data_IF_425060224349
#
_entry.id   IF_425060224349
#
_cell.length_a   1.000
_cell.length_b   1.000
_cell.length_c   1.000
_cell.angle_alpha   90.00
_cell.angle_beta   90.00
_cell.angle_gamma   90.00
#
_symmetry.space_group_name_H-M   'P 1'
#
loop_
_entity.id
_entity.type
_entity.pdbx_description
1 polymer ?
#
# COMPACT_ATOMS: atom_id res chain seq x y z
N UNK A 1 53.82 26.77 58.09
CA UNK A 1 52.00 27.39 57.39
C UNK A 1 51.72 26.70 56.32
N UNK A 2 51.11 25.82 55.93
CA UNK A 2 51.31 25.45 54.97
C UNK A 2 50.15 26.31 54.24
N UNK A 3 49.97 26.55 53.13
CA UNK A 3 48.89 27.74 52.04
C UNK A 3 48.37 26.42 51.29
N UNK A 4 47.01 26.01 51.77
CA UNK A 4 46.63 25.21 51.03
C UNK A 4 45.61 26.11 49.87
N UNK A 5 46.28 25.83 48.88
CA UNK A 5 45.62 26.50 47.72
C UNK A 5 44.49 25.39 47.67
N UNK A 6 43.09 25.75 47.28
CA UNK A 6 42.03 25.58 46.99
C UNK A 6 42.35 25.31 45.62
N UNK A 7 42.52 24.53 44.77
CA UNK A 7 42.42 24.59 43.03
C UNK A 7 40.57 24.04 43.38
N UNK A 8 39.82 25.50 43.02
CA UNK A 8 38.54 25.39 42.42
C UNK A 8 38.55 24.49 41.46
N UNK A 9 38.02 23.51 41.51
CA UNK A 9 37.42 22.77 40.00
C UNK A 9 36.40 23.57 39.29
N UNK A 10 36.78 24.16 38.19
CA UNK A 10 35.66 24.97 37.72
C UNK A 10 34.42 23.75 37.39
N UNK A 11 33.65 23.73 37.86
CA UNK A 11 32.58 22.52 37.50
C UNK A 11 31.98 23.22 36.16
N UNK A 12 32.36 22.70 34.74
CA UNK A 12 31.47 22.92 33.46
C UNK A 12 29.95 22.26 33.56
N UNK A 13 29.05 22.98 33.20
CA UNK A 13 28.13 22.74 33.02
C UNK A 13 28.18 22.44 31.60
N UNK A 14 26.72 20.97 31.10
CA UNK A 14 26.94 20.97 30.02
C UNK A 14 24.95 20.62 29.25
N UNK A 15 25.22 20.51 28.32
CA UNK A 15 23.61 20.26 27.97
C UNK A 15 24.08 19.08 26.82
N UNK A 16 22.59 18.07 27.15
CA UNK A 16 23.05 17.36 26.19
C UNK A 16 22.15 17.36 25.00
N UNK A 17 22.69 17.80 23.74
CA UNK A 17 22.07 18.16 22.83
C UNK A 17 22.38 16.56 21.65
N UNK A 18 21.35 16.08 20.27
CA UNK A 18 22.18 15.87 19.69
C UNK A 18 23.06 17.09 18.58
N UNK A 19 24.25 15.97 17.82
CA UNK A 19 25.32 17.35 17.40
C UNK A 19 24.96 17.51 15.74
N UNK A 20 23.84 16.88 15.47
CA UNK A 20 22.67 17.48 14.07
C UNK A 20 21.94 16.88 13.92
N UNK A 21 20.72 17.69 13.39
CA UNK A 21 19.78 16.88 13.50
C UNK A 21 19.28 17.67 11.68
N UNK A 22 18.33 16.76 11.25
CA UNK A 22 17.55 17.52 9.62
C UNK A 22 16.24 17.57 9.84
N UNK A 23 15.73 19.19 9.29
CA UNK A 23 14.28 19.22 9.02
C UNK A 23 14.28 19.63 7.76
N UNK A 24 12.49 19.47 7.75
CA UNK A 24 12.18 20.13 6.23
C UNK A 24 11.39 21.56 6.40
N UNK A 25 12.18 21.70 5.04
CA UNK A 25 11.60 23.55 5.07
C UNK A 25 9.96 23.43 4.83
N UNK A 26 9.83 24.58 6.04
CA UNK A 26 8.32 24.62 5.43
C UNK A 26 7.61 24.09 6.95
N UNK A 27 8.29 23.04 7.74
CA UNK A 27 7.56 22.21 8.71
C UNK A 27 7.98 22.81 10.19
N UNK A 28 8.29 21.85 11.05
CA UNK A 28 9.22 22.28 12.62
C UNK A 28 9.95 21.20 12.61
N UNK A 29 10.92 21.15 14.01
CA UNK A 29 11.86 20.49 14.51
C UNK A 29 11.83 20.40 15.61
N UNK A 30 11.86 19.20 16.45
CA UNK A 30 11.96 18.83 17.82
C UNK A 30 13.47 18.87 18.43
N UNK A 31 14.02 19.31 18.74
CA UNK A 31 15.37 19.23 19.43
C UNK A 31 15.32 18.51 20.88
N UNK A 32 15.47 16.99 20.76
CA UNK A 32 15.52 16.26 22.22
C UNK A 32 16.75 17.35 23.02
N UNK A 33 17.08 17.55 24.56
CA UNK A 33 17.31 18.31 25.29
C UNK A 33 17.43 18.30 26.50
N UNK A 34 18.32 17.58 27.53
CA UNK A 34 18.55 18.21 28.62
C UNK A 34 19.92 18.51 29.13
N UNK A 35 19.26 19.68 30.10
CA UNK A 35 20.94 20.08 30.76
C UNK A 35 21.37 19.84 32.34
N UNK A 36 22.67 20.47 32.58
CA UNK A 36 22.44 20.35 33.85
C UNK A 36 23.14 21.61 34.64
N UNK A 37 22.94 21.63 35.92
CA UNK A 37 22.82 23.12 36.80
C UNK A 37 23.23 23.23 38.35
N UNK A 38 23.24 24.11 38.93
CA UNK A 38 24.20 23.57 40.71
C UNK A 38 22.81 23.09 41.12
N UNK A 39 22.83 22.19 41.52
CA UNK A 39 21.30 21.92 42.55
C UNK A 39 20.62 22.99 43.87
N UNK A 40 22.29 23.10 44.44
CA UNK A 40 21.79 24.71 45.25
C UNK A 40 20.77 25.19 44.27
N UNK A 41 20.80 26.21 43.21
CA UNK A 41 20.16 26.52 42.20
C UNK A 41 18.95 26.25 41.60
N UNK A 42 18.67 24.78 41.69
CA UNK A 42 17.13 24.13 41.36
C UNK A 42 15.86 24.08 42.46
N UNK A 43 16.46 24.58 43.29
CA UNK A 43 15.43 24.05 44.81
C UNK A 43 14.40 25.10 44.88
N UNK A 44 14.27 25.62 43.80
CA UNK A 44 13.28 27.25 43.97
C UNK A 44 12.80 26.94 42.42
N UNK A 45 12.10 26.37 41.98
CA UNK A 45 11.22 26.14 40.65
C UNK A 45 10.44 26.93 40.09
N UNK A 46 10.26 28.00 40.37
CA UNK A 46 9.89 29.18 39.64
C UNK A 46 10.84 30.46 39.18
N UNK A 47 10.33 30.73 37.94
CA UNK A 47 11.36 31.79 36.86
C UNK A 47 12.32 30.87 35.98
N UNK A 48 12.22 29.75 35.79
CA UNK A 48 13.75 29.01 35.43
C UNK A 48 12.99 29.30 33.69
N UNK A 49 13.90 30.19 32.63
CA UNK A 49 13.78 29.89 31.57
C UNK A 49 14.84 29.73 30.58
N UNK A 50 14.25 29.02 29.59
CA UNK A 50 15.22 28.57 28.52
C UNK A 50 15.28 29.80 27.24
N UNK A 51 16.49 30.27 26.51
CA UNK A 51 17.02 31.04 25.42
C UNK A 51 17.69 30.35 24.32
N UNK A 52 17.36 30.71 23.33
CA UNK A 52 18.09 30.06 21.93
C UNK A 52 18.79 30.72 21.15
N UNK A 53 20.10 30.22 21.15
CA UNK A 53 21.33 31.47 20.44
C UNK A 53 21.70 31.06 18.77
N UNK A 54 21.38 31.15 17.72
CA UNK A 54 22.23 30.99 16.90
C UNK A 54 23.03 31.70 16.09
N UNK A 55 24.52 30.91 15.37
CA UNK A 55 25.67 31.77 15.30
C UNK A 55 27.02 31.33 16.45
N UNK A 56 26.46 31.90 17.68
CA UNK A 56 27.48 31.97 18.63
C UNK A 56 26.78 31.82 20.05
N UNK A 57 27.50 31.47 20.93
CA UNK A 57 27.24 31.31 22.02
C UNK A 57 27.33 32.74 23.09
N UNK A 58 28.56 33.02 22.51
CA UNK A 58 28.31 34.49 23.33
C UNK A 58 27.11 35.73 23.49
N UNK A 59 26.61 35.52 24.77
CA UNK A 59 25.17 36.32 24.34
C UNK A 59 25.38 37.61 24.95
N UNK A 60 24.73 38.45 23.85
CA UNK A 60 24.42 40.04 23.38
C UNK A 60 25.96 40.40 22.15
N UNK A 61 26.71 39.22 21.97
CA UNK A 61 27.98 39.79 20.64
C UNK A 61 26.96 40.34 19.86
N UNK A 62 27.82 40.85 19.08
CA UNK A 62 26.92 41.40 17.84
C UNK A 62 26.51 40.47 16.60
N UNK A 63 27.75 38.61 16.99
CA UNK A 63 27.56 38.02 16.11
C UNK A 63 26.41 36.93 16.48
N UNK A 64 26.24 37.00 17.66
CA UNK A 64 25.12 36.16 18.17
C UNK A 64 23.70 36.94 18.52
N UNK A 65 22.87 35.57 17.44
CA UNK A 65 21.77 36.29 17.26
C UNK A 65 20.66 35.65 18.43
N UNK A 66 19.97 36.23 19.39
CA UNK A 66 19.01 35.42 20.29
C UNK A 66 17.78 35.28 19.33
N UNK A 67 17.31 33.83 18.98
CA UNK A 67 16.24 34.13 18.16
C UNK A 67 15.49 32.88 19.46
N UNK A 68 15.21 32.94 20.12
CA UNK A 68 13.93 32.68 21.36
C UNK A 68 14.37 32.99 22.76
N UNK A 69 13.83 33.89 23.68
CA UNK A 69 14.32 34.36 24.64
C UNK A 69 12.94 34.27 25.68
N UNK A 70 12.68 33.36 26.54
CA UNK A 70 11.51 33.10 27.22
C UNK A 70 11.59 33.64 28.06
N UNK A 71 12.10 34.30 29.10
CA UNK A 71 12.31 35.39 29.84
C UNK A 71 11.67 37.06 29.41
N UNK A 72 11.97 37.60 28.09
CA UNK A 72 11.38 38.46 27.47
C UNK A 72 10.29 38.16 26.76
N UNK A 73 10.10 36.64 26.61
CA UNK A 73 8.69 36.43 25.22
C UNK A 73 9.42 36.96 23.90
N UNK A 74 10.60 36.73 23.39
CA UNK A 74 11.09 37.27 22.08
C UNK A 74 11.17 35.88 21.47
N UNK A 75 10.67 36.04 19.92
CA UNK A 75 11.37 35.03 19.13
C UNK A 75 11.21 36.20 17.75
N UNK A 76 12.82 35.61 17.47
CA UNK A 76 13.62 36.83 16.26
C UNK A 76 13.49 35.50 14.84
N UNK A 77 13.63 35.65 14.26
CA UNK A 77 13.39 35.18 12.22
C UNK A 77 12.72 33.92 12.59
N UNK A 78 11.95 33.65 13.50
CA UNK A 78 11.35 32.22 13.44
C UNK A 78 9.47 32.75 13.85
N UNK A 79 8.61 31.95 13.34
CA UNK A 79 7.47 32.28 13.18
C UNK A 79 6.69 31.98 14.80
N UNK A 80 7.42 30.44 15.24
CA UNK A 80 6.88 30.01 16.58
C UNK A 80 8.04 29.20 16.88
N UNK A 81 8.80 29.45 18.38
CA UNK A 81 9.09 28.61 19.12
C UNK A 81 8.96 28.12 20.57
N UNK A 82 8.86 26.49 21.30
CA UNK A 82 8.53 26.19 22.11
C UNK A 82 8.71 25.46 22.64
N UNK A 83 9.36 25.84 23.86
CA UNK A 83 9.91 24.32 24.49
C UNK A 83 9.18 23.75 25.34
N UNK A 84 9.08 22.46 24.97
CA UNK A 84 7.79 21.29 25.81
C UNK A 84 8.71 20.30 26.98
N UNK A 85 9.97 20.84 26.93
CA UNK A 85 10.27 20.22 28.45
C UNK A 85 10.22 20.69 29.58
N UNK A 86 10.21 20.35 30.72
CA UNK A 86 10.21 20.86 31.79
C UNK A 86 11.37 21.30 32.56
N UNK A 87 11.65 22.58 32.52
CA UNK A 87 12.90 23.05 32.40
C UNK A 87 13.21 23.06 34.28
N UNK A 88 12.10 23.00 34.97
CA UNK A 88 12.68 22.50 36.33
C UNK A 88 13.16 20.91 36.95
N UNK A 89 12.64 19.65 35.69
CA UNK A 89 13.18 18.94 35.76
C UNK A 89 14.43 18.35 34.83
N UNK A 90 15.02 19.87 34.38
CA UNK A 90 16.25 19.88 33.25
C UNK A 90 16.39 19.44 32.12
N UNK A 91 14.93 19.27 31.81
CA UNK A 91 14.63 19.00 30.50
C UNK A 91 14.45 20.40 29.19
N UNK A 92 14.89 20.71 28.41
CA UNK A 92 14.74 21.76 27.59
C UNK A 92 14.49 21.20 26.31
N UNK A 93 13.99 20.05 25.87
CA UNK A 93 13.75 19.62 24.80
C UNK A 93 12.42 21.19 24.06
N UNK A 94 12.89 21.54 23.05
CA UNK A 94 12.67 22.41 22.52
C UNK A 94 11.68 22.37 20.88
N UNK A 95 11.16 23.03 20.44
CA UNK A 95 9.95 22.70 18.83
C UNK A 95 10.21 23.86 18.35
N UNK A 96 11.01 24.63 17.44
CA UNK A 96 11.21 25.75 16.49
C UNK A 96 10.04 25.26 14.89
N UNK A 97 9.21 25.74 15.01
CA UNK A 97 8.25 26.02 13.84
C UNK A 97 8.55 26.58 12.78
N UNK A 98 8.18 26.42 11.65
CA UNK A 98 7.95 26.90 10.46
C UNK A 98 9.88 27.18 10.17
N UNK A 99 10.57 26.22 10.09
CA UNK A 99 12.06 26.44 9.35
C UNK A 99 11.94 26.15 8.36
N UNK A 100 12.68 27.60 7.98
CA UNK A 100 13.23 27.56 6.43
C UNK A 100 14.53 27.33 6.05
N UNK A 101 15.28 27.25 5.20
CA UNK A 101 16.68 26.98 4.56
C UNK A 101 17.26 28.08 4.88
N UNK A 102 17.17 29.00 5.34
CA UNK A 102 17.73 30.42 6.07
C UNK A 102 18.25 29.75 7.74
N UNK A 103 17.45 29.16 8.25
CA UNK A 103 17.74 28.91 9.47
C UNK A 103 18.49 27.78 9.75
N UNK A 104 19.48 26.96 8.76
CA UNK A 104 20.46 26.41 8.82
C UNK A 104 21.23 26.97 9.24
N UNK A 105 21.81 26.58 10.50
CA UNK A 105 22.94 27.21 11.25
C UNK A 105 23.02 26.26 12.69
N UNK A 106 24.39 26.73 13.32
CA UNK A 106 24.44 25.93 14.70
C UNK A 106 23.42 26.71 15.84
N UNK A 107 22.91 26.33 16.80
CA UNK A 107 22.18 26.61 17.89
C UNK A 107 22.53 26.47 19.23
N UNK A 108 22.57 27.13 19.94
CA UNK A 108 22.70 27.03 21.38
C UNK A 108 21.85 27.37 22.24
N UNK A 109 21.99 26.04 23.76
CA UNK A 109 21.52 26.54 24.65
C UNK A 109 21.55 27.33 25.53
N UNK A 110 21.29 27.96 26.70
CA UNK A 110 20.94 29.19 27.30
C UNK A 110 19.73 28.95 28.04
N UNK A 111 19.94 28.39 29.78
CA UNK A 111 19.03 28.84 30.86
C UNK A 111 19.48 29.93 31.72
N UNK A 112 18.09 31.04 32.40
CA UNK A 112 18.35 31.66 32.97
C UNK A 112 17.30 31.40 34.25
N UNK A 113 18.32 31.65 35.55
CA UNK A 113 17.36 31.31 36.59
C UNK A 113 17.00 32.99 37.35
N UNK A 114 16.02 33.51 37.25
CA UNK A 114 16.06 35.05 37.45
C UNK A 114 15.84 35.23 38.99
N UNK A 115 15.31 34.36 39.70
CA UNK A 115 15.42 34.66 41.54
C UNK A 115 16.58 34.43 42.29
N UNK A 116 18.02 33.68 41.34
CA UNK A 116 19.08 33.46 41.71
C UNK A 116 20.07 34.69 41.34
N UNK A 117 19.37 34.96 40.36
CA UNK A 117 20.51 35.83 39.33
C UNK A 117 21.62 34.94 38.53
N UNK A 118 21.20 33.18 38.30
CA UNK A 118 22.06 32.86 37.47
C UNK A 118 21.62 32.58 36.10
N UNK A 119 22.76 32.93 35.12
CA UNK A 119 22.31 32.32 34.38
C UNK A 119 22.99 31.38 33.24
N UNK A 120 23.75 30.80 32.10
CA UNK A 120 24.48 29.89 31.94
C UNK A 120 24.45 29.74 30.36
N UNK A 121 25.19 29.65 29.58
CA UNK A 121 25.00 29.73 28.00
C UNK A 121 25.98 28.37 28.15
N UNK A 122 25.50 27.19 27.64
CA UNK A 122 26.11 25.93 27.27
C UNK A 122 26.86 26.34 25.70
N UNK A 123 28.25 25.92 25.76
CA UNK A 123 29.05 26.05 24.88
C UNK A 123 28.96 24.87 23.37
N UNK A 124 28.70 23.51 23.96
CA UNK A 124 28.49 22.61 22.46
C UNK A 124 27.04 22.77 21.95
N UNK A 125 27.42 23.27 20.29
CA UNK A 125 26.21 23.42 19.60
C UNK A 125 24.86 22.12 19.20
N UNK A 126 23.81 22.71 18.41
CA UNK A 126 23.12 21.49 17.82
C UNK A 126 23.58 22.21 16.25
N UNK A 127 23.85 21.49 15.06
CA UNK A 127 23.64 22.00 14.07
C UNK A 127 22.36 21.54 13.58
N UNK A 128 21.36 22.40 12.97
CA UNK A 128 20.05 22.41 12.54
C UNK A 128 20.56 22.40 10.81
N UNK A 129 19.93 21.40 9.64
CA UNK A 129 20.66 21.12 8.68
C UNK A 129 18.86 21.11 8.29
N UNK A 130 18.89 22.05 6.85
CA UNK A 130 17.14 22.66 6.61
C UNK A 130 17.23 22.23 5.17
N UNK A 131 16.70 21.11 4.77
CA UNK A 131 16.26 20.70 3.02
C UNK A 131 14.76 21.24 2.83
N UNK A 132 14.73 21.58 1.53
CA UNK A 132 13.26 21.65 0.78
C UNK A 132 13.01 19.71 0.50
N UNK A 133 13.92 18.70 0.54
CA UNK A 133 13.87 17.70 -0.03
C UNK A 133 13.52 16.23 1.75
N UNK A 134 12.61 16.00 1.44
CA UNK A 134 12.20 14.88 2.57
C UNK A 134 12.91 13.79 2.49
N UNK A 135 13.38 13.12 4.21
CA UNK A 135 14.12 11.87 3.86
C UNK A 135 13.28 10.81 3.13
N UNK A 136 13.93 10.19 2.49
CA UNK A 136 13.36 8.68 2.52
C UNK A 136 12.81 7.93 3.33
N UNK A 137 11.20 7.39 3.52
CA UNK A 137 10.94 6.32 4.07
C UNK A 137 11.89 4.84 4.06
N UNK A 138 12.19 4.84 5.05
CA UNK A 138 12.83 3.06 5.20
C UNK A 138 12.12 1.91 5.17
N UNK A 139 11.89 1.41 4.47
CA UNK A 139 11.26 0.08 3.72
C UNK A 139 12.06 -1.03 4.56
N UNK A 140 11.23 -2.22 5.11
CA UNK A 140 11.89 -3.11 5.49
C UNK A 140 11.22 -4.55 5.37
N UNK A 141 11.86 -5.54 4.53
CA UNK A 141 13.32 -5.63 4.59
C UNK A 141 13.51 -4.69 3.27
N UNK A 142 14.85 -4.47 3.03
CA UNK A 142 15.34 -3.79 1.74
C UNK A 142 15.35 -4.38 0.85
N UNK A 143 15.39 -6.06 0.68
CA UNK A 143 15.63 -6.82 -0.40
C UNK A 143 14.56 -7.84 0.30
N UNK A 144 13.13 -7.46 -0.14
CA UNK A 144 12.48 -8.94 0.25
C UNK A 144 12.94 -10.33 -0.63
N UNK A 145 13.31 -11.44 0.02
CA UNK A 145 13.33 -12.01 -0.71
C UNK A 145 12.16 -12.97 -0.78
N UNK A 146 12.73 -13.97 -1.74
CA UNK A 146 11.36 -14.89 -2.65
C UNK A 146 9.99 -15.90 -1.54
N UNK A 147 8.85 -15.14 -2.01
CA UNK A 147 8.30 -15.35 -0.69
C UNK A 147 6.91 -16.88 -1.57
N UNK A 148 6.99 -17.99 -0.94
CA UNK A 148 5.87 -18.78 -1.69
C UNK A 148 4.45 -18.27 -1.35
N UNK A 149 3.70 -18.66 -2.53
CA UNK A 149 2.26 -18.50 -2.42
C UNK A 149 1.55 -19.07 -1.14
N UNK A 150 0.51 -18.50 -0.52
CA UNK A 150 -0.13 -18.46 1.08
C UNK A 150 1.12 -17.79 2.14
N UNK A 151 1.99 -17.58 1.82
CA UNK A 151 3.55 -17.19 2.59
C UNK A 151 3.24 -15.98 3.34
N UNK A 152 3.40 -16.09 4.34
CA UNK A 152 3.20 -14.65 5.47
C UNK A 152 4.34 -13.40 4.62
N UNK A 153 3.93 -12.25 4.38
CA UNK A 153 5.13 -11.39 4.12
C UNK A 153 4.94 -10.14 5.16
N UNK A 154 5.66 -9.71 5.58
CA UNK A 154 5.69 -8.95 7.02
C UNK A 154 6.63 -7.54 6.16
N UNK A 155 5.89 -6.63 6.07
CA UNK A 155 6.84 -5.06 5.73
C UNK A 155 6.38 -3.95 6.80
N UNK A 156 7.20 -3.16 6.96
CA UNK A 156 7.37 -2.14 7.66
C UNK A 156 8.31 -1.01 7.08
N UNK A 157 7.22 0.04 6.97
CA UNK A 157 7.84 1.15 6.51
C UNK A 157 7.74 2.31 7.56
N UNK A 158 8.67 3.50 7.75
CA UNK A 158 9.09 3.93 8.74
C UNK A 158 9.43 5.31 8.56
N UNK A 159 9.25 6.27 9.02
CA UNK A 159 9.47 7.64 8.35
C UNK A 159 10.29 8.49 9.70
N UNK A 160 10.73 9.81 9.53
CA UNK A 160 11.09 10.65 11.07
C UNK A 160 10.20 11.34 11.18
N UNK A 161 9.64 11.66 12.51
CA UNK A 161 8.57 12.46 13.00
C UNK A 161 8.94 13.72 13.36
N UNK A 162 9.89 14.61 12.99
CA UNK A 162 10.26 15.92 13.84
C UNK A 162 9.04 16.73 14.59
N UNK A 163 8.08 16.69 14.11
CA UNK A 163 6.74 17.50 14.16
C UNK A 163 5.81 16.49 15.29
N UNK A 164 5.92 17.22 16.58
CA UNK A 164 5.02 16.32 17.38
C UNK A 164 3.34 16.58 16.93
N UNK A 165 3.19 17.34 16.99
CA UNK A 165 1.97 17.98 16.39
C UNK A 165 1.30 17.52 15.60
N UNK A 166 2.42 17.67 14.33
CA UNK A 166 2.07 16.93 12.57
C UNK A 166 2.81 15.86 12.47
N UNK A 167 2.91 14.80 12.93
CA UNK A 167 4.14 13.45 12.25
C UNK A 167 3.48 13.27 10.72
N UNK A 168 3.84 13.18 10.00
CA UNK A 168 3.64 12.40 8.42
C UNK A 168 3.10 11.40 8.64
N UNK A 169 2.47 11.27 7.44
CA UNK A 169 1.14 10.48 6.93
C UNK A 169 2.24 9.13 6.16
N UNK A 170 1.76 7.45 6.26
CA UNK A 170 2.32 6.50 5.88
C UNK A 170 0.91 6.62 4.87
N UNK A 171 0.99 6.03 3.30
CA UNK A 171 0.81 5.35 2.58
C UNK A 171 1.16 4.44 1.58
N UNK A 172 0.58 3.48 1.50
CA UNK A 172 1.15 2.28 0.38
C UNK A 172 0.28 2.21 -1.18
N UNK A 173 0.84 2.15 -2.12
CA UNK A 173 0.57 2.33 -3.41
C UNK A 173 -0.19 1.10 -3.78
N UNK A 174 0.29 -0.25 -3.56
CA UNK A 174 -0.59 -1.66 -3.74
C UNK A 174 -0.75 -2.23 -1.97
N UNK A 175 -2.13 -2.48 -2.01
CA UNK A 175 -2.35 -3.09 -0.53
C UNK A 175 -3.14 -4.68 -0.89
N UNK A 176 -2.27 -5.75 -1.05
CA UNK A 176 -3.05 -7.34 -0.91
C UNK A 176 -4.64 -7.02 -0.31
N UNK A 177 -5.29 -7.95 -0.84
CA UNK A 177 -6.86 -8.35 -0.39
C UNK A 177 -6.69 -9.16 0.99
N UNK A 178 -5.72 -9.76 1.56
CA UNK A 178 -5.53 -10.41 2.75
C UNK A 178 -4.65 -8.96 3.66
N UNK A 179 -4.46 -7.81 3.32
CA UNK A 179 -3.83 -7.23 3.84
C UNK A 179 -4.04 -6.47 5.22
N UNK A 180 -3.37 -6.74 6.62
CA UNK A 180 -3.85 -5.86 7.67
C UNK A 180 -2.47 -5.00 8.09
N UNK A 181 -2.74 -4.10 7.88
CA UNK A 181 -2.05 -2.77 8.20
C UNK A 181 -2.37 -2.14 9.13
N UNK A 182 -1.10 -1.76 10.20
CA UNK A 182 -1.38 -1.00 11.98
C UNK A 182 -0.37 0.34 11.66
N UNK A 183 -0.49 0.95 12.57
CA UNK A 183 0.07 2.26 11.97
C UNK A 183 0.55 2.56 13.63
N UNK A 184 2.07 3.21 14.04
CA UNK A 184 2.19 3.49 15.48
C UNK A 184 3.51 4.53 15.33
N UNK A 185 3.34 5.56 16.43
CA UNK A 185 4.24 6.32 16.58
C UNK A 185 4.76 6.23 17.76
N UNK A 186 6.31 5.95 17.46
CA UNK A 186 7.00 5.22 18.46
C UNK A 186 8.34 6.88 18.75
N UNK A 187 8.48 6.63 20.28
CA UNK A 187 9.88 7.25 19.93
C UNK A 187 11.18 6.74 20.80
N UNK A 188 12.08 7.12 19.68
CA UNK A 188 13.31 6.64 20.10
C UNK A 188 14.15 7.00 21.56
N UNK A 189 15.24 5.81 21.68
CA UNK A 189 16.14 6.03 22.87
C UNK A 189 16.63 7.64 22.81
N UNK A 190 17.10 8.23 21.88
CA UNK A 190 17.04 9.81 21.91
C UNK A 190 16.01 10.73 22.08
N UNK A 191 15.23 10.28 22.24
CA UNK A 191 13.50 11.23 22.14
C UNK A 191 13.29 11.94 21.37
N UNK A 192 13.96 11.29 20.39
CA UNK A 192 13.16 11.86 18.78
C UNK A 192 11.90 10.62 18.29
N UNK A 193 11.07 11.05 17.44
CA UNK A 193 10.12 10.36 17.13
C UNK A 193 10.19 9.62 15.60
N UNK A 194 9.22 8.81 15.25
CA UNK A 194 9.23 8.03 14.49
C UNK A 194 7.66 7.59 13.85
N UNK A 195 7.48 7.68 12.87
CA UNK A 195 6.05 6.89 12.89
C UNK A 195 6.41 5.73 12.01
N UNK A 196 5.78 4.60 11.90
CA UNK A 196 5.87 3.45 11.78
C UNK A 196 4.22 2.72 11.04
N UNK A 197 4.47 2.26 9.90
CA UNK A 197 3.48 1.79 9.11
C UNK A 197 3.96 0.71 9.24
N UNK A 198 3.02 -0.87 9.54
CA UNK A 198 3.49 -2.20 9.61
C UNK A 198 2.20 -2.95 8.46
N UNK A 199 2.38 -4.06 7.58
CA UNK A 199 1.36 -4.59 6.46
C UNK A 199 1.98 -5.64 6.74
N UNK A 200 0.97 -6.50 7.35
CA UNK A 200 1.01 -7.89 7.24
C UNK A 200 0.16 -8.41 6.18
N UNK A 201 0.39 -9.19 5.53
CA UNK A 201 -0.35 -10.27 4.30
C UNK A 201 0.32 -11.24 4.03
N UNK A 202 -0.91 -12.52 3.74
CA UNK A 202 -0.42 -13.58 2.76
C UNK A 202 -0.25 -13.56 1.07
N UNK A 203 0.81 -14.02 0.63
CA UNK A 203 0.97 -13.85 -1.03
C UNK A 203 0.09 -14.66 -1.43
N UNK A 204 -0.37 -13.74 -2.53
CA UNK A 204 -0.97 -14.28 -4.07
C UNK A 204 -0.25 -14.58 -5.20
N UNK A 205 -0.42 -15.35 -5.52
CA UNK A 205 0.13 -15.16 -7.64
C UNK A 205 0.02 -14.36 -8.19
N UNK A 206 -0.95 -13.65 -7.86
CA UNK A 206 -1.17 -12.42 -8.14
C UNK A 206 -0.57 -11.49 -8.00
N UNK A 207 -0.25 -11.09 -6.62
CA UNK A 207 0.99 -10.48 -6.02
C UNK A 207 2.46 -10.21 -7.31
N UNK A 208 2.23 -11.34 -7.88
CA UNK A 208 3.57 -11.99 -8.35
C UNK A 208 3.82 -10.50 -8.84
N UNK A 209 5.53 -9.83 -9.18
CA UNK A 209 5.66 -8.71 -9.75
C UNK A 209 5.18 -7.15 -9.98
N UNK A 210 4.24 -7.29 -8.64
CA UNK A 210 3.47 -5.57 -7.96
C UNK A 210 4.48 -4.72 -7.33
N UNK A 211 4.49 -4.04 -8.24
CA UNK A 211 5.35 -3.00 -6.84
C UNK A 211 4.77 -2.79 -5.78
N UNK A 212 5.21 -2.52 -4.48
CA UNK A 212 4.71 -1.49 -3.05
C UNK A 212 5.63 -1.04 -2.67
N UNK A 213 5.25 0.36 -2.96
CA UNK A 213 5.60 1.72 -2.58
C UNK A 213 5.22 2.20 -1.31
N UNK A 214 5.73 2.40 -0.14
CA UNK A 214 5.50 3.38 0.89
C UNK A 214 6.71 4.98 0.68
N UNK A 215 4.90 5.71 0.76
CA UNK A 215 5.12 7.03 0.77
C UNK A 215 4.72 7.72 2.08
N UNK A 216 5.93 8.72 2.34
CA UNK A 216 5.74 9.13 3.48
C UNK A 216 5.62 11.01 3.13
N UNK A 217 4.41 11.34 3.86
CA UNK A 217 3.87 12.62 3.15
C UNK A 217 3.61 13.75 4.71
N UNK A 218 4.64 14.66 4.97
CA UNK A 218 5.14 15.61 5.05
C UNK A 218 3.91 16.47 5.39
N UNK A 219 3.11 17.15 6.56
CA UNK A 219 2.38 18.44 6.68
C UNK A 219 3.57 19.64 6.26
N UNK A 220 3.48 20.98 5.78
CA UNK A 220 3.54 21.98 5.47
C UNK A 220 2.97 23.03 5.43
N UNK A 221 3.74 24.26 6.03
CA UNK A 221 2.92 25.56 6.16
C UNK A 221 2.66 26.24 4.76
N UNK A 222 3.55 25.25 3.87
CA UNK A 222 2.95 25.61 2.47
C UNK A 222 1.92 25.01 1.90
N UNK A 223 1.28 25.33 0.11
CA UNK A 223 0.09 24.92 -0.56
C UNK A 223 0.72 23.28 -0.95
N UNK A 224 2.35 23.41 -1.21
CA UNK A 224 2.90 21.73 -1.71
C UNK A 224 3.29 21.70 -0.44
N UNK A 225 2.69 20.21 -0.23
CA UNK A 225 2.71 18.46 0.52
C UNK A 225 4.13 18.37 -0.11
N UNK A 226 4.95 17.78 0.97
CA UNK A 226 6.16 17.06 0.57
C UNK A 226 6.12 15.79 0.58
N UNK A 227 6.62 14.60 -0.42
CA UNK A 227 6.52 13.38 0.16
C UNK A 227 7.72 12.43 -0.30
N UNK A 228 8.23 11.67 0.00
CA UNK A 228 9.00 10.88 -0.42
C UNK A 228 8.51 9.51 -0.21
N UNK A 229 9.47 8.78 -1.38
CA UNK A 229 8.67 7.23 -1.86
C UNK A 229 9.83 6.12 -1.81
N UNK A 230 9.73 5.24 -1.12
CA UNK A 230 10.57 3.63 -1.51
C UNK A 230 10.13 2.57 -2.05
N UNK A 231 10.29 2.26 -2.95
CA UNK A 231 9.86 0.92 -3.77
C UNK A 231 10.35 0.25 -3.79
N UNK A 232 9.50 -1.26 -3.73
CA UNK A 232 10.21 -2.68 -3.78
C UNK A 232 9.07 -3.24 -4.82
N UNK A 233 9.79 -4.66 -5.52
CA UNK A 233 8.89 -5.66 -6.49
C UNK A 233 8.77 -6.99 -5.42
N UNK A 234 7.65 -6.97 -5.49
CA UNK A 234 7.10 -8.67 -4.72
C UNK A 234 7.58 -9.77 -5.73
N UNK A 235 8.12 -10.58 -4.87
CA UNK A 235 8.54 -12.06 -6.09
C UNK A 235 8.36 -13.15 -4.93
N UNK A 236 6.87 -13.54 -5.83
CA UNK A 236 6.00 -14.99 -5.45
C UNK A 236 6.50 -15.58 -6.00
N UNK A 237 6.73 -16.71 -5.58
CA UNK A 237 7.04 -18.46 -5.88
C UNK A 237 5.51 -19.07 -6.28
N UNK A 238 5.36 -19.88 -7.22
CA UNK A 238 3.77 -20.21 -7.59
C UNK A 238 4.03 -21.56 -8.17
N UNK A 239 2.85 -22.59 -8.08
CA UNK A 239 3.09 -23.89 -9.11
C UNK A 239 2.18 -22.91 -10.26
N UNK A 240 1.88 -23.93 -11.82
CA UNK A 240 1.17 -22.93 -12.87
C UNK A 240 0.11 -22.47 -12.19
N UNK A 241 -0.78 -21.47 -12.86
CA UNK A 241 -1.65 -20.78 -12.66
C UNK A 241 -2.74 -20.88 -13.81
N UNK A 242 -3.71 -20.20 -14.12
CA UNK A 242 -4.38 -19.78 -15.44
C UNK A 242 -3.83 -20.80 -16.82
N UNK A 243 -3.99 -21.89 -16.63
CA UNK A 243 -3.27 -22.93 -17.89
C UNK A 243 -4.30 -22.94 -18.89
N UNK A 244 -4.46 -22.42 -19.95
CA UNK A 244 -5.10 -22.71 -21.24
C UNK A 244 -4.70 -23.21 -22.38
N UNK A 245 -5.39 -23.70 -23.36
CA UNK A 245 -4.92 -23.74 -24.26
C UNK A 245 -5.28 -22.65 -25.62
N UNK A 246 -4.67 -22.31 -26.50
CA UNK A 246 -4.85 -21.56 -27.89
C UNK A 246 -4.88 -22.39 -28.96
N UNK A 247 -5.83 -22.09 -29.75
CA UNK A 247 -5.32 -23.15 -31.05
C UNK A 247 -4.99 -21.98 -32.49
N UNK A 248 -4.14 -22.45 -33.31
CA UNK A 248 -4.13 -21.62 -34.83
C UNK A 248 -3.57 -22.68 -35.75
N UNK A 249 -4.22 -22.31 -36.90
CA UNK A 249 -5.83 -21.33 -36.82
C UNK A 249 -7.40 -21.78 -36.12
N UNK A 250 -7.82 -20.81 -35.36
CA UNK A 250 -8.91 -21.24 -34.94
C UNK A 250 -9.97 -21.37 -35.48
N UNK A 251 -10.13 -20.75 -36.95
CA UNK A 251 -11.77 -20.73 -37.67
C UNK A 251 -10.79 -21.70 -38.92
N UNK A 252 -11.81 -22.62 -39.66
CA UNK A 252 -12.12 -23.33 -41.01
C UNK A 252 -10.83 -24.13 -40.69
N UNK A 253 -10.87 -25.05 -39.95
CA UNK A 253 -10.30 -26.61 -39.58
C UNK A 253 -10.27 -27.60 -40.20
N UNK A 254 -9.63 -27.98 -41.44
CA UNK A 254 -10.44 -29.27 -42.22
C UNK A 254 -9.27 -30.44 -42.16
N UNK A 255 -9.24 -31.15 -42.74
CA UNK A 255 -8.13 -32.27 -43.09
C UNK A 255 -6.89 -31.65 -44.13
N UNK A 256 -6.28 -31.77 -43.61
CA UNK A 256 -4.79 -31.20 -44.16
C UNK A 256 -4.36 -30.23 -44.08
N UNK A 257 -5.44 -29.18 -42.63
CA UNK A 257 -4.84 -28.17 -42.39
C UNK A 257 -4.11 -28.39 -40.99
N UNK A 258 -2.92 -27.67 -40.97
CA UNK A 258 -1.62 -27.74 -40.37
C UNK A 258 -2.01 -26.60 -39.04
N UNK A 259 -2.70 -27.49 -37.98
CA UNK A 259 -2.70 -26.62 -36.48
C UNK A 259 -1.79 -27.14 -35.86
N UNK A 260 -2.00 -25.63 -34.67
CA UNK A 260 -0.95 -25.90 -33.72
C UNK A 260 -1.71 -25.67 -32.43
N UNK A 261 -1.80 -26.08 -31.11
CA UNK A 261 -2.14 -25.99 -30.40
C UNK A 261 -1.18 -25.29 -28.92
N UNK A 262 -1.78 -24.14 -28.35
CA UNK A 262 -0.50 -23.73 -27.64
C UNK A 262 -1.00 -23.87 -26.33
N UNK A 263 -0.25 -24.19 -25.37
CA UNK A 263 -0.52 -24.55 -23.79
C UNK A 263 0.32 -23.10 -23.10
N UNK A 264 -0.77 -21.94 -22.88
CA UNK A 264 -0.30 -21.16 -21.97
C UNK A 264 -0.81 -21.15 -20.05
N UNK A 265 0.59 -20.99 -19.82
CA UNK A 265 0.88 -20.98 -18.05
C UNK A 265 1.30 -20.02 -17.44
N UNK A 266 0.58 -19.17 -16.56
CA UNK A 266 1.50 -18.21 -15.34
C UNK A 266 2.09 -18.80 -14.85
N UNK A 267 3.49 -19.36 -14.18
CA UNK A 267 4.10 -20.01 -13.10
C UNK A 267 5.67 -19.06 -12.57
N UNK A 268 5.63 -19.02 -11.37
CA UNK A 268 7.00 -18.77 -11.00
C UNK A 268 8.34 -19.53 -9.88
N UNK A 269 9.23 -20.12 -10.84
CA UNK A 269 9.55 -19.66 -11.97
C UNK A 269 9.02 -20.23 -12.76
N UNK A 270 9.12 -19.86 -14.36
CA UNK A 270 8.76 -19.85 -15.43
C UNK A 270 9.47 -20.76 -15.89
N UNK A 271 10.06 -21.83 -15.81
CA UNK A 271 10.50 -22.93 -15.92
C UNK A 271 9.49 -23.85 -16.20
N UNK A 272 8.56 -23.67 -17.18
CA UNK A 272 7.58 -24.61 -17.21
C UNK A 272 7.51 -26.21 -17.95
N UNK A 273 7.17 -27.29 -17.77
CA UNK A 273 6.81 -28.38 -18.64
C UNK A 273 5.93 -28.78 -19.16
N UNK A 274 5.58 -29.09 -20.23
CA UNK A 274 4.46 -28.96 -20.58
C UNK A 274 3.88 -30.43 -21.21
N UNK A 275 2.58 -31.20 -21.13
CA UNK A 275 2.81 -32.21 -21.49
C UNK A 275 1.20 -32.49 -22.07
N UNK A 276 1.08 -32.65 -23.27
CA UNK A 276 -0.30 -32.78 -24.07
C UNK A 276 -1.19 -34.47 -23.78
N UNK A 277 -2.47 -33.91 -23.71
CA UNK A 277 -3.48 -35.19 -23.80
C UNK A 277 -4.22 -34.74 -24.91
N UNK A 278 -4.90 -36.46 -25.18
CA UNK A 278 -6.00 -36.31 -25.65
C UNK A 278 -7.23 -37.41 -24.98
N UNK A 279 -7.92 -36.37 -24.58
CA UNK A 279 -9.44 -37.67 -24.47
C UNK A 279 -9.29 -39.44 -25.09
N UNK A 280 -9.34 -39.98 -23.76
CA UNK A 280 -9.74 -41.47 -24.45
C UNK A 280 -8.47 -42.40 -24.98
N UNK A 281 -7.38 -41.40 -24.70
CA UNK A 281 -6.09 -42.05 -25.21
C UNK A 281 -5.25 -42.02 -23.74
N UNK A 282 -4.59 -43.22 -23.46
CA UNK A 282 -4.05 -43.26 -22.50
C UNK A 282 -2.66 -42.68 -22.20
N UNK A 283 -1.83 -42.68 -23.28
CA UNK A 283 -0.32 -41.88 -23.60
C UNK A 283 -0.65 -40.91 -23.76
N UNK A 284 0.46 -40.24 -23.43
CA UNK A 284 1.13 -38.52 -23.46
C UNK A 284 1.01 -38.50 -25.27
N UNK A 285 0.70 -37.67 -25.91
CA UNK A 285 0.51 -37.14 -27.06
C UNK A 285 1.61 -36.73 -27.26
N UNK A 286 2.58 -35.60 -26.79
CA UNK A 286 3.64 -34.51 -26.76
C UNK A 286 3.98 -34.40 -26.00
N UNK A 287 5.21 -33.47 -25.98
CA UNK A 287 5.67 -32.92 -24.91
C UNK A 287 6.50 -31.53 -25.06
N UNK A 288 6.44 -30.19 -24.68
CA UNK A 288 6.21 -28.95 -24.75
C UNK A 288 5.22 -27.69 -24.84
N UNK A 289 5.70 -26.44 -24.88
CA UNK A 289 4.76 -25.66 -25.04
C UNK A 289 3.37 -25.32 -26.03
N UNK A 290 3.81 -25.94 -27.39
CA UNK A 290 3.32 -26.70 -28.28
C UNK A 290 3.24 -27.40 -29.29
N UNK A 291 1.76 -28.15 -29.29
CA UNK A 291 1.63 -29.48 -30.04
C UNK A 291 0.75 -28.84 -31.91
N UNK A 292 1.71 -29.33 -32.49
CA UNK A 292 1.83 -28.81 -33.89
C UNK A 292 1.40 -30.29 -34.77
N UNK A 293 0.03 -30.54 -35.77
CA UNK A 293 0.44 -31.16 -36.66
C UNK A 293 -0.60 -31.20 -37.74
N UNK A 294 -0.56 -31.91 -38.70
CA UNK A 294 -1.58 -32.18 -39.73
C UNK A 294 -2.88 -32.75 -39.53
N UNK A 295 -4.16 -31.97 -39.53
CA UNK A 295 -5.42 -32.11 -38.97
C UNK A 295 -5.97 -33.71 -39.90
N UNK A 296 -6.00 -34.80 -39.52
CA UNK A 296 -7.01 -36.39 -40.09
C UNK A 296 -8.41 -36.01 -39.30
N UNK A 297 -8.50 -37.18 -40.47
CA UNK A 297 -10.43 -37.72 -39.63
C UNK A 297 -10.48 -38.17 -38.65
N UNK A 298 -9.00 -38.55 -37.52
CA UNK A 298 -8.94 -38.94 -36.28
C UNK A 298 -8.90 -37.85 -35.25
N UNK A 299 -8.07 -36.35 -35.82
CA UNK A 299 -7.54 -35.96 -35.31
C UNK A 299 -9.09 -34.95 -34.36
N UNK A 300 -9.93 -35.00 -34.55
CA UNK A 300 -11.73 -34.20 -33.86
C UNK A 300 -11.09 -34.72 -32.68
N UNK A 301 -11.69 -34.53 -31.09
CA UNK A 301 -11.58 -34.71 -30.02
C UNK A 301 -11.18 -33.65 -29.07
N UNK A 302 -11.19 -33.96 -27.97
CA UNK A 302 -10.85 -33.53 -26.65
C UNK A 302 -9.50 -33.26 -26.28
N UNK A 303 -8.77 -31.72 -26.15
CA UNK A 303 -7.19 -32.02 -26.06
C UNK A 303 -7.35 -31.43 -24.70
N UNK A 304 -6.54 -31.29 -23.83
CA UNK A 304 -6.21 -30.73 -22.70
C UNK A 304 -4.41 -31.05 -22.54
N UNK A 305 -3.82 -29.99 -21.52
CA UNK A 305 -2.34 -30.32 -21.26
C UNK A 305 -2.17 -29.78 -20.07
N UNK A 306 -1.49 -30.16 -19.06
CA UNK A 306 -0.47 -30.18 -18.16
C UNK A 306 0.65 -29.40 -18.33
N UNK A 307 0.57 -28.29 -17.20
CA UNK A 307 1.51 -27.45 -17.03
C UNK A 307 2.62 -27.88 -15.64
N UNK A 308 3.95 -28.03 -15.11
CA UNK A 308 4.48 -28.62 -14.44
C UNK A 308 5.68 -27.49 -14.27
N UNK A 309 5.58 -26.79 -12.73
CA UNK A 309 7.18 -26.53 -12.19
C UNK A 309 7.62 -27.41 -11.09
N UNK A 310 8.32 -26.71 -10.82
CA UNK A 310 9.31 -27.34 -9.57
C UNK A 310 8.20 -27.29 -8.10
N UNK A 311 7.23 -26.53 -8.46
CA UNK A 311 6.44 -26.14 -7.16
C UNK A 311 4.73 -26.73 -7.40
N UNK A 312 4.56 -27.62 -8.45
CA UNK A 312 3.17 -28.11 -8.49
C UNK A 312 3.11 -28.38 -10.28
N UNK A 313 1.64 -28.60 -10.54
CA UNK A 313 1.29 -28.37 -12.03
C UNK A 313 -0.19 -28.01 -11.75
N UNK A 314 -0.58 -27.72 -12.89
CA UNK A 314 -2.09 -27.40 -13.01
C UNK A 314 -2.47 -27.80 -14.86
N UNK A 315 -3.42 -28.33 -14.70
CA UNK A 315 -3.75 -28.94 -15.81
C UNK A 315 -5.17 -28.47 -16.86
N UNK A 316 -5.00 -27.68 -18.30
CA UNK A 316 -5.56 -26.72 -18.80
C UNK A 316 -7.32 -27.35 -18.52
N UNK A 317 -8.13 -26.78 -18.74
CA UNK A 317 -9.86 -26.85 -19.52
C UNK A 317 -9.09 -28.38 -20.62
N UNK A 318 -10.50 -28.80 -20.77
CA UNK A 318 -10.65 -29.46 -21.76
C UNK A 318 -10.89 -28.48 -23.52
N UNK A 319 -10.45 -28.69 -24.38
CA UNK A 319 -10.90 -27.99 -25.32
C UNK A 319 -10.89 -29.11 -26.55
N UNK A 320 -12.22 -28.69 -27.01
CA UNK A 320 -12.78 -29.63 -28.56
C UNK A 320 -12.27 -29.39 -29.69
N UNK A 321 -11.07 -29.90 -30.60
CA UNK A 321 -10.73 -29.56 -32.05
C UNK A 321 -11.86 -29.99 -33.01
N UNK A 322 -12.47 -28.94 -33.42
CA UNK A 322 -13.60 -29.54 -34.59
C UNK A 322 -12.92 -29.63 -36.06
N UNK A 323 -12.84 -30.58 -36.34
CA UNK A 323 -12.72 -30.93 -37.98
C UNK A 323 -13.66 -30.78 -38.90
N UNK A 324 -13.39 -29.89 -39.89
CA UNK A 324 -14.58 -29.51 -41.12
C UNK A 324 -14.34 -30.86 -41.89
N UNK A 325 -15.26 -31.83 -42.36
CA UNK A 325 -15.11 -32.47 -43.53
C UNK A 325 -16.46 -34.15 -43.25
N UNK A 326 -17.51 -33.48 -43.89
CA UNK A 326 -18.65 -34.42 -45.19
C UNK A 326 -19.14 -35.13 -44.36
N UNK A 327 -20.44 -34.60 -43.73
CA UNK A 327 -21.67 -35.78 -43.86
C UNK A 327 -21.68 -36.63 -45.04
N UNK A 328 -20.91 -37.63 -45.17
CA UNK A 328 -20.72 -38.44 -46.23
C UNK A 328 -21.97 -39.73 -46.01
N UNK A 329 -23.15 -39.20 -46.23
CA UNK A 329 -24.53 -39.87 -46.35
C UNK A 329 -24.60 -40.73 -47.95
N UNK A 330 -24.03 -41.60 -47.97
CA UNK A 330 -23.70 -42.70 -48.69
C UNK A 330 -25.39 -43.29 -48.45
N UNK A 331 -26.31 -42.86 -49.00
CA UNK A 331 -27.88 -43.69 -49.50
C UNK A 331 -27.41 -44.30 -50.73
N UNK A 332 -27.27 -45.67 -50.60
CA UNK A 332 -27.49 -46.53 -51.55
C UNK A 332 -28.72 -46.05 -52.73
N UNK A 333 -29.11 -46.06 -53.77
CA UNK A 333 -29.99 -45.53 -54.72
C UNK A 333 -30.34 -47.26 -55.58
N UNK A 334 -31.19 -47.80 -54.48
CA UNK A 334 -32.27 -49.13 -54.74
C UNK A 334 -33.08 -48.59 -56.10
N UNK A 335 -32.40 -48.55 -57.20
CA UNK A 335 -33.51 -48.27 -58.06
C UNK A 335 -34.07 -50.06 -58.04
N UNK A 336 -35.29 -50.08 -57.63
CA UNK A 336 -36.68 -51.07 -57.66
C UNK A 336 -37.78 -50.94 -59.00
N UNK A 337 -37.52 -51.47 -60.22
CA UNK A 337 -38.61 -51.07 -60.99
C UNK A 337 -39.89 -51.55 -60.48
N UNK A 338 -40.56 -51.19 -60.64
CA UNK A 338 -42.17 -51.01 -60.89
C UNK A 338 -43.05 -50.23 -61.69
N UNK A 339 -43.69 -50.75 -62.19
CA UNK A 339 -44.73 -49.94 -62.91
C UNK A 339 -46.48 -49.85 -62.05
N UNK A 340 -46.86 -48.69 -62.72
CA UNK A 340 -48.30 -48.30 -62.25
C UNK A 340 -49.03 -47.78 -61.41
N UNK A 341 -48.63 -46.34 -60.96
CA UNK A 341 -49.76 -45.54 -60.11
C UNK A 341 -50.41 -45.47 -58.74
N UNK A 342 -51.42 -44.38 -58.35
CA UNK A 342 -50.38 -43.33 -58.32
C UNK A 342 -51.04 -42.49 -56.76
N UNK A 343 -50.36 -41.36 -56.86
CA UNK A 343 -50.71 -40.18 -55.41
C UNK A 343 -49.77 -40.56 -54.47
N UNK A 344 -48.89 -39.57 -53.90
CA UNK A 344 -48.94 -37.81 -53.54
C UNK A 344 -48.14 -37.38 -53.40
N UNK A 345 -48.06 -36.10 -54.55
CA UNK A 345 -46.89 -35.15 -54.46
C UNK A 345 -46.95 -34.36 -52.68
N UNK A 346 -45.74 -34.54 -52.26
CA UNK A 346 -45.48 -33.45 -51.00
C UNK A 346 -44.59 -32.54 -51.37
N UNK A 347 -44.92 -31.44 -52.01
CA UNK A 347 -43.85 -30.46 -51.92
C UNK A 347 -43.12 -30.09 -51.00
N UNK A 348 -42.37 -30.50 -50.15
CA UNK A 348 -41.37 -29.65 -49.20
C UNK A 348 -40.53 -28.87 -49.99
N UNK A 349 -41.26 -27.54 -49.86
CA UNK A 349 -39.93 -26.49 -50.45
C UNK A 349 -38.87 -26.43 -49.52
N UNK A 350 -37.60 -26.44 -50.37
CA UNK A 350 -36.47 -25.83 -49.42
C UNK A 350 -36.60 -24.50 -49.00
N UNK A 351 -35.93 -24.38 -47.51
CA UNK A 351 -35.54 -23.05 -46.93
C UNK A 351 -34.42 -23.47 -47.02
N UNK A 352 -33.48 -22.84 -47.53
CA UNK A 352 -31.81 -22.35 -47.38
C UNK A 352 -32.10 -21.56 -46.36
N UNK A 353 -31.84 -21.83 -44.89
CA UNK A 353 -31.65 -20.82 -44.08
C UNK A 353 -29.74 -21.08 -44.10
N UNK A 354 -29.28 -19.66 -44.23
CA UNK A 354 -28.01 -19.18 -44.33
C UNK A 354 -27.90 -18.75 -42.77
N UNK A 355 -27.55 -19.70 -41.87
CA UNK A 355 -27.17 -19.22 -41.05
C UNK A 355 -25.51 -18.35 -40.24
N UNK A 356 -25.57 -16.94 -40.45
CA UNK A 356 -24.68 -16.44 -39.79
C UNK A 356 -24.33 -16.73 -38.62
N UNK A 357 -23.35 -17.43 -37.79
CA UNK A 357 -22.65 -17.76 -36.56
C UNK A 357 -22.04 -16.62 -36.26
N UNK A 358 -22.19 -15.66 -35.69
CA UNK A 358 -21.53 -14.81 -35.10
C UNK A 358 -21.18 -15.29 -33.88
N UNK A 359 -19.49 -15.26 -33.25
CA UNK A 359 -18.85 -15.64 -32.02
C UNK A 359 -19.72 -15.44 -31.08
N UNK A 360 -20.03 -16.30 -29.64
CA UNK A 360 -20.36 -15.82 -28.30
C UNK A 360 -19.84 -16.80 -27.82
N UNK A 361 -18.77 -16.31 -26.81
CA UNK A 361 -17.99 -17.15 -25.62
C UNK A 361 -19.21 -17.63 -24.24
N UNK A 362 -19.26 -18.70 -24.11
CA UNK A 362 -20.35 -18.86 -22.78
C UNK A 362 -19.24 -20.26 -22.34
N UNK A 363 -18.88 -19.56 -21.40
CA UNK A 363 -18.29 -20.46 -20.02
C UNK A 363 -19.37 -21.05 -19.20
N UNK A 364 -19.49 -22.21 -19.09
CA UNK A 364 -20.26 -22.76 -18.05
C UNK A 364 -19.74 -23.56 -17.35
N UNK A 365 -19.39 -24.20 -16.76
CA UNK A 365 -19.45 -25.16 -15.59
C UNK A 365 -20.32 -25.95 -15.41
N UNK A 366 -20.79 -27.33 -15.07
CA UNK A 366 -21.66 -27.83 -14.52
C UNK A 366 -21.15 -28.56 -13.19
N UNK A 367 -22.20 -28.44 -12.33
CA UNK A 367 -22.06 -28.77 -10.51
C UNK A 367 -22.87 -29.42 -10.70
N UNK A 368 -23.30 -30.79 -10.59
CA UNK A 368 -23.63 -31.65 -9.84
C UNK A 368 -24.24 -31.65 -8.63
N UNK A 369 -25.72 -31.37 -8.47
CA UNK A 369 -26.21 -31.24 -6.68
C UNK A 369 -26.72 -32.63 -6.28
N UNK A 370 -26.89 -33.51 -5.78
CA UNK A 370 -27.19 -35.07 -4.99
C UNK A 370 -28.74 -34.00 -4.17
N UNK A 371 -30.14 -35.23 -4.74
CA UNK A 371 -30.93 -34.75 -3.58
C UNK A 371 -31.20 -34.87 -2.46
N UNK A 372 -30.87 -34.57 -1.36
CA UNK A 372 -31.58 -34.52 0.03
C UNK A 372 -33.13 -33.31 0.74
N UNK A 373 -33.42 -34.33 1.27
CA UNK A 373 -34.77 -33.91 2.04
C UNK A 373 -34.98 -32.61 3.09
N UNK A 374 -35.59 -31.98 2.80
CA UNK A 374 -35.94 -30.45 3.53
C UNK A 374 -36.36 -30.69 5.02
N UNK A 375 -36.28 -29.90 5.97
CA UNK A 375 -37.24 -30.07 7.23
C UNK A 375 -37.66 -28.46 7.28
N UNK A 376 -38.23 -28.00 7.67
CA UNK A 376 -39.35 -26.55 7.94
C UNK A 376 -37.68 -25.87 9.04
N UNK A 377 -37.75 -23.99 8.93
CA UNK A 377 -38.53 -23.72 9.95
C UNK A 377 -38.71 -21.83 9.36
N UNK A 378 -39.31 -21.08 10.31
CA UNK A 378 -39.45 -19.50 10.09
C UNK A 378 -37.75 -18.70 10.53
N UNK A 379 -37.93 -17.85 9.28
CA UNK A 379 -37.29 -15.93 9.92
C UNK A 379 -37.31 -15.36 8.86
N UNK A 380 -37.83 -14.21 9.24
CA UNK A 380 -37.44 -12.59 8.68
C UNK A 380 -36.73 -12.10 7.22
N UNK A 381 -38.01 -11.79 6.44
CA UNK A 381 -36.96 -10.85 5.37
C UNK A 381 -36.90 -9.56 6.30
N UNK A 382 -35.88 -8.87 5.82
CA UNK A 382 -35.29 -7.27 5.80
C UNK A 382 -34.75 -6.63 4.57
N UNK A 383 -35.83 -6.04 3.59
CA UNK A 383 -35.28 -5.66 2.56
C UNK A 383 -34.85 -4.03 2.96
N UNK A 384 -33.60 -4.02 2.44
CA UNK A 384 -32.99 -2.40 2.25
C UNK A 384 -32.95 -2.18 0.92
N UNK A 385 -33.76 -0.88 0.38
CA UNK A 385 -33.59 -0.86 -0.94
C UNK A 385 -32.50 0.24 -1.11
N UNK A 386 -31.95 -0.04 -2.54
CA UNK A 386 -31.13 1.67 -3.00
C UNK A 386 -31.15 2.88 -2.47
N UNK A 387 -30.41 3.80 -2.67
CA UNK A 387 -30.62 5.32 -2.56
C UNK A 387 -29.99 5.87 -3.86
N UNK A 388 -30.80 6.86 -4.49
CA UNK A 388 -30.31 7.15 -5.82
C UNK A 388 -30.27 8.55 -5.28
N UNK A 389 -29.03 9.25 -5.98
CA UNK A 389 -28.64 10.43 -5.60
C UNK A 389 -28.68 11.71 -6.86
N UNK A 390 -29.85 11.92 -7.90
CA UNK A 390 -29.80 12.62 -8.62
C UNK A 390 -30.89 13.68 -7.96
N UNK A 391 -30.40 15.09 -7.76
CA UNK A 391 -30.57 16.36 -7.66
C UNK A 391 -30.52 17.07 -6.08
N UNK A 392 -29.28 17.66 -6.13
CA UNK A 392 -28.71 18.91 -5.03
C UNK A 392 -29.32 20.38 -6.04
N UNK A 393 -30.85 20.69 -5.78
CA UNK A 393 -30.80 22.20 -5.81
C UNK A 393 -30.49 23.01 -4.75
N UNK A 394 -29.96 23.82 -4.79
CA UNK A 394 -29.39 24.85 -4.38
C UNK A 394 -30.19 25.92 -3.84
N UNK A 395 -30.68 25.64 -2.51
CA UNK A 395 -31.74 27.33 -2.89
C UNK A 395 -31.28 28.05 -1.31
N UNK A 396 -30.16 29.23 -1.67
CA UNK A 396 -30.20 30.48 -0.55
C UNK A 396 -31.11 31.20 -0.50
N UNK A 397 -31.49 31.33 0.95
CA UNK A 397 -32.18 32.31 1.89
C UNK A 397 -31.72 32.58 3.05
N UNK A 398 -30.79 33.87 3.07
CA UNK A 398 -30.17 34.60 3.96
C UNK A 398 -31.21 35.42 4.84
N UNK A 399 -31.24 34.90 6.24
CA UNK A 399 -31.81 35.55 7.74
C UNK A 399 -30.43 35.75 8.33
N UNK A 400 -29.87 36.88 9.02
CA UNK A 400 -29.17 36.72 10.57
C UNK A 400 -30.08 36.87 11.22
N UNK A 401 -29.85 36.14 12.64
CA UNK A 401 -29.69 36.27 13.80
C UNK A 401 -29.06 35.16 15.23
N UNK A 402 -28.46 35.97 15.89
CA UNK A 402 -27.44 35.39 16.89
C UNK A 402 -28.72 34.35 17.88
N UNK A 403 -27.67 33.24 17.97
CA UNK A 403 -27.73 32.61 19.26
C UNK A 403 -26.77 30.92 19.38
N UNK A 404 -26.22 30.75 20.21
CA UNK A 404 -25.39 29.33 20.31
C UNK A 404 -26.45 28.43 20.54
N UNK A 405 -26.76 27.27 20.20
CA UNK A 405 -27.28 26.26 20.71
C UNK A 405 -26.68 24.94 19.43
N UNK A 406 -25.85 24.03 21.08
CA UNK A 406 -25.96 22.74 20.75
C UNK A 406 -26.61 21.84 20.69
N UNK A 407 -26.25 20.81 19.42
CA UNK A 407 -27.56 20.04 19.08
C UNK A 407 -27.00 18.72 19.25
N UNK A 408 -27.58 18.01 20.46
CA UNK A 408 -27.94 16.78 20.74
C UNK A 408 -28.70 16.13 20.50
N UNK A 409 -28.63 14.57 19.29
CA UNK A 409 -29.75 14.30 19.07
C UNK A 409 -30.48 12.92 20.01
N UNK A 410 -31.81 13.08 20.12
CA UNK A 410 -32.53 12.04 20.89
C UNK A 410 -33.46 11.09 19.67
N UNK A 411 -33.11 10.08 19.83
CA UNK A 411 -34.24 8.93 19.14
C UNK A 411 -35.37 8.48 20.20
N UNK A 412 -36.34 8.75 19.63
CA UNK A 412 -37.84 8.60 19.68
C UNK A 412 -38.44 7.18 19.37
N UNK A 413 -38.30 5.95 19.96
CA UNK A 413 -38.70 5.03 19.37
C UNK A 413 -40.53 5.19 19.63
N UNK A 414 -41.34 4.88 18.91
CA UNK A 414 -42.69 4.39 18.53
C UNK A 414 -42.86 3.19 18.37
N UNK A 415 -43.49 2.55 19.68
CA UNK A 415 -43.39 1.04 19.58
C UNK A 415 -45.13 1.03 19.77
N UNK A 416 -45.49 0.67 18.73
CA UNK A 416 -47.08 0.10 18.70
C UNK A 416 -47.40 -1.26 18.87
N UNK A 417 -48.45 -1.21 19.75
CA UNK A 417 -49.17 -2.65 20.31
C UNK A 417 -49.23 -3.61 19.45
#
# INVERSE_FOLDING_TARGET
MSLFIFMFSETNFYAKLPGKINALSGSCVQIPCTFDAPENKLKDTENIFGCWMKKNHAFLSPDSLVVFNGTSKIIKGFNYIEILGNLSQLECTTVFYDVMNNHTDNYYFRVEIIRVNWMYTYTSPIYISVSNVPELPVLTPTDLQEVMEEGTVNLSCSAEAPCPKQPPTISWSYIPESAHITRKLQEKPDKTQSVFSYMTFKASYKDHRKNISCTATYPRNTSDVSSAETTMMLRVLFSPKETRIIIDPSDSISVGTNVTLTCKSEASPNEINYTWYKRGQEKELDFGEQLTFNVNRRSGGWYFCTAKNMHGNQTSEEIQLIVAGEINLDVPLLYSGSTETPCIIFLFQSQEKHVQVNSVYANSAFVMAEELETPKDENDMIHYGEIDFSTLQTKSTTEKISGEETIYAEVCGSGKN
#
